data_IF_879908492878
#
_entry.id   IF_879908492878
#
_cell.length_a   1.000
_cell.length_b   1.000
_cell.length_c   1.000
_cell.angle_alpha   90.00
_cell.angle_beta   90.00
_cell.angle_gamma   90.00
#
_symmetry.space_group_name_H-M   'P 1'
#
loop_
_entity.id
_entity.type
_entity.pdbx_description
1 polymer ?
#
# COMPACT_ATOMS: atom_id res chain seq x y z
N UNK A 1 -22.74 -24.40 1.66
CA UNK A 1 -21.84 -24.93 0.92
C UNK A 1 -20.51 -23.48 1.26
N UNK A 2 -20.21 -23.49 2.21
CA UNK A 2 -19.41 -22.10 2.30
C UNK A 2 -17.80 -22.07 1.25
N UNK A 3 -18.18 -20.89 0.51
CA UNK A 3 -17.07 -20.42 0.03
C UNK A 3 -16.34 -19.78 0.94
N UNK A 4 -14.71 -20.60 0.89
CA UNK A 4 -13.57 -19.90 1.65
C UNK A 4 -13.42 -18.62 0.99
N UNK A 5 -14.02 -17.11 1.28
CA UNK A 5 -13.09 -16.28 0.40
C UNK A 5 -11.26 -16.62 1.26
N UNK A 6 -10.70 -16.95 0.82
CA UNK A 6 -9.31 -16.36 0.86
C UNK A 6 -8.70 -15.10 0.05
N UNK A 7 -9.15 -14.03 0.55
CA UNK A 7 -8.77 -12.76 0.01
C UNK A 7 -8.31 -12.15 0.94
N UNK A 8 -6.55 -12.09 0.91
CA UNK A 8 -5.29 -11.17 1.75
C UNK A 8 -5.96 -9.74 1.18
N UNK A 9 -6.98 -9.33 1.83
CA UNK A 9 -6.91 -7.31 1.42
C UNK A 9 -8.23 -7.42 1.92
N UNK A 10 -8.03 -7.09 3.54
CA UNK A 10 -9.61 -6.63 4.02
C UNK A 10 -9.71 -4.89 3.15
N UNK A 11 -11.04 -4.45 3.36
CA UNK A 11 -10.92 -3.12 2.63
C UNK A 11 -10.88 -2.75 3.99
N UNK A 12 -10.26 -0.97 4.38
CA UNK A 12 -10.00 -0.42 5.13
C UNK A 12 -11.09 -0.85 6.42
N UNK A 13 -12.46 -0.77 6.21
CA UNK A 13 -13.66 -0.35 6.89
C UNK A 13 -13.65 -1.87 7.28
N UNK A 14 -13.38 -2.94 7.37
CA UNK A 14 -13.81 -4.11 7.49
C UNK A 14 -12.59 -4.17 8.46
N UNK A 15 -11.27 -4.01 8.29
CA UNK A 15 -10.11 -3.82 9.50
C UNK A 15 -10.37 -3.48 10.88
N UNK A 16 -11.03 -2.40 10.56
CA UNK A 16 -11.44 -1.68 11.81
C UNK A 16 -12.96 -2.56 12.85
N UNK A 17 -13.58 -2.96 12.07
CA UNK A 17 -14.60 -4.30 12.42
C UNK A 17 -14.28 -5.22 13.11
N UNK A 18 -12.60 -5.39 12.81
CA UNK A 18 -12.21 -6.69 13.21
C UNK A 18 -11.31 -6.50 14.92
N UNK A 19 -11.14 -4.97 14.67
CA UNK A 19 -10.14 -4.30 15.51
C UNK A 19 -8.62 -4.93 15.29
N UNK A 20 -8.57 -5.34 13.79
CA UNK A 20 -6.84 -5.16 12.99
C UNK A 20 -6.47 -4.12 12.34
N UNK A 21 -7.08 -2.97 13.06
CA UNK A 21 -6.93 -1.44 12.37
C UNK A 21 -5.63 -1.27 13.45
N UNK A 22 -4.23 -0.37 12.68
CA UNK A 22 -3.28 -0.36 13.51
C UNK A 22 -3.02 0.45 14.74
N UNK A 23 -4.15 1.38 15.25
CA UNK A 23 -4.67 2.19 15.98
C UNK A 23 -4.63 0.99 17.30
N UNK A 24 -5.77 0.41 17.47
CA UNK A 24 -6.40 -0.67 17.64
C UNK A 24 -5.32 -1.94 18.24
N UNK A 25 -4.51 -2.06 16.81
CA UNK A 25 -3.19 -3.10 17.41
C UNK A 25 -1.97 -2.32 18.40
N UNK A 26 -1.66 -1.46 17.90
CA UNK A 26 -0.30 -0.52 18.88
C UNK A 26 -1.00 -0.46 20.08
N UNK A 27 -2.71 0.06 20.71
CA UNK A 27 -2.50 0.25 21.63
C UNK A 27 -2.61 -0.95 22.55
N UNK A 28 -3.12 -2.16 21.89
CA UNK A 28 -3.16 -3.04 22.70
C UNK A 28 -1.51 -3.70 23.25
N UNK A 29 -1.14 -3.48 21.81
CA UNK A 29 0.59 -3.98 21.76
C UNK A 29 1.48 -2.75 21.65
N UNK A 30 1.90 -2.89 22.81
CA UNK A 30 2.63 -0.84 22.41
C UNK A 30 4.31 -0.83 21.99
N UNK A 31 4.48 -2.12 21.46
CA UNK A 31 5.49 -2.66 21.03
C UNK A 31 5.57 -2.62 19.61
N UNK A 32 4.51 -2.63 18.89
CA UNK A 32 4.09 -3.80 17.83
C UNK A 32 4.56 -2.61 16.81
N UNK A 33 5.12 -3.14 15.68
CA UNK A 33 5.02 -1.77 15.11
C UNK A 33 4.23 -2.29 13.27
N UNK A 34 3.43 -1.50 12.94
CA UNK A 34 2.40 -1.64 12.04
C UNK A 34 2.71 -1.07 10.99
N UNK A 35 1.74 -1.79 9.67
CA UNK A 35 2.40 -0.61 8.25
C UNK A 35 0.79 -0.99 7.34
N UNK A 36 0.52 0.05 7.21
CA UNK A 36 -0.97 0.45 6.48
C UNK A 36 -0.26 0.50 5.24
N UNK A 37 -1.11 -0.20 4.31
CA UNK A 37 -0.60 -0.23 2.83
C UNK A 37 -2.19 0.02 2.01
N UNK A 38 -1.93 1.32 1.19
CA UNK A 38 -3.17 1.40 0.77
C UNK A 38 -3.06 1.39 -1.08
N UNK A 39 -3.85 1.58 -1.81
CA UNK A 39 -4.16 1.76 -3.33
C UNK A 39 -3.37 3.40 -3.57
N UNK A 40 -4.31 4.26 -3.15
CA UNK A 40 -4.07 5.78 -3.63
C UNK A 40 -4.26 6.63 -2.39
N UNK A 41 -3.47 6.36 -1.28
CA UNK A 41 -3.15 6.77 -0.08
C UNK A 41 -5.25 7.44 1.03
N UNK A 42 -4.95 7.58 1.54
CA UNK A 42 -6.40 7.88 2.33
C UNK A 42 -6.60 9.09 2.17
N UNK A 43 -6.15 9.84 1.93
CA UNK A 43 -6.26 11.40 1.12
C UNK A 43 -5.89 11.55 -0.23
N UNK A 44 -7.04 11.70 -1.65
CA UNK A 44 -6.84 11.62 -2.72
C UNK A 44 -8.06 11.47 -3.22
N UNK A 45 -8.46 11.85 -4.81
CA UNK A 45 -9.36 11.75 -5.11
C UNK A 45 -10.12 10.58 -5.40
N UNK A 46 -9.11 9.23 -5.19
CA UNK A 46 -9.16 8.03 -5.49
C UNK A 46 -10.22 7.45 -4.27
N UNK A 47 -11.62 6.82 -4.39
CA UNK A 47 -11.88 5.85 -3.50
C UNK A 47 -12.29 4.60 -4.13
N UNK A 48 -10.83 3.87 -4.42
CA UNK A 48 -10.82 2.77 -5.17
C UNK A 48 -10.15 1.90 -5.58
N UNK A 49 -10.10 0.55 -5.69
CA UNK A 49 -8.71 -0.44 -5.76
C UNK A 49 -7.94 0.25 -6.50
N UNK A 50 -6.75 0.04 -6.05
CA UNK A 50 -5.29 0.08 -7.28
C UNK A 50 -5.08 -1.28 -7.39
N UNK A 51 -5.15 -1.23 -8.95
CA UNK A 51 -4.23 -2.35 -9.77
C UNK A 51 -2.89 -2.23 -10.61
N UNK A 52 -2.21 -2.67 -10.40
CA UNK A 52 -1.23 -2.73 -10.87
C UNK A 52 -0.69 -2.05 -12.43
N UNK A 53 -1.46 -2.54 -13.20
CA UNK A 53 -1.82 -2.56 -14.78
C UNK A 53 -2.10 -1.09 -14.89
N UNK A 54 -3.58 -0.42 -13.69
CA UNK A 54 -4.22 1.07 -13.75
C UNK A 54 -3.03 2.00 -12.90
N UNK A 55 -2.09 1.63 -12.32
CA UNK A 55 -1.07 2.31 -11.88
C UNK A 55 0.01 2.75 -12.91
N UNK A 56 0.28 1.90 -13.46
CA UNK A 56 1.00 1.86 -14.84
C UNK A 56 0.82 2.30 -15.81
N UNK A 57 -0.19 3.21 -16.09
CA UNK A 57 -0.93 3.35 -16.97
C UNK A 57 -1.20 5.05 -16.46
N UNK A 58 -1.43 5.48 -15.66
CA UNK A 58 -1.58 6.73 -15.00
C UNK A 58 -0.26 7.61 -14.62
N UNK A 59 1.02 6.43 -13.62
CA UNK A 59 2.00 6.69 -13.97
C UNK A 59 3.09 7.19 -14.80
N UNK A 60 1.97 7.00 -16.34
CA UNK A 60 3.00 6.68 -17.86
C UNK A 60 3.79 5.64 -17.87
N UNK A 61 3.88 4.71 -17.25
CA UNK A 61 5.36 3.90 -17.51
C UNK A 61 4.73 2.65 -18.06
N UNK A 62 3.38 2.86 -18.80
CA UNK A 62 2.71 1.83 -20.15
C UNK A 62 3.37 2.63 -21.11
N UNK A 63 3.37 3.93 -21.16
CA UNK A 63 3.54 4.77 -22.18
C UNK A 63 5.36 4.94 -22.86
N UNK A 64 6.43 4.07 -21.77
CA UNK A 64 7.39 4.18 -22.25
C UNK A 64 8.04 2.62 -21.87
N UNK A 65 6.88 1.67 -21.80
CA UNK A 65 7.56 -0.36 -21.88
C UNK A 65 7.20 -0.58 -22.93
N UNK A 66 6.17 -0.02 -24.40
CA UNK A 66 5.62 -0.37 -25.10
C UNK A 66 6.21 -0.24 -26.12
N UNK A 67 6.09 -0.68 -27.87
CA UNK A 67 6.91 -0.53 -28.70
C UNK A 67 6.56 0.94 -29.24
N UNK A 68 7.15 1.24 -30.26
CA UNK A 68 6.72 2.57 -30.76
C UNK A 68 5.30 2.77 -31.53
N UNK A 69 4.30 1.45 -31.39
CA UNK A 69 3.16 1.67 -32.28
C UNK A 69 2.03 0.91 -30.84
N UNK A 70 2.72 0.67 -29.86
CA UNK A 70 1.68 0.30 -28.78
C UNK A 70 2.11 0.22 -27.47
N UNK A 71 1.03 0.33 -26.42
CA UNK A 71 1.30 0.62 -25.22
C UNK A 71 1.63 -0.55 -24.76
N UNK A 72 3.01 -0.96 -23.70
CA UNK A 72 3.23 -1.85 -23.10
C UNK A 72 3.26 -1.73 -21.80
N UNK A 73 2.78 -2.91 -21.32
CA UNK A 73 2.67 -3.07 -19.65
C UNK A 73 4.36 -3.70 -19.00
N UNK A 74 4.90 -3.39 -17.63
CA UNK A 74 5.70 -4.08 -17.40
C UNK A 74 5.24 -5.22 -16.78
N UNK A 75 5.62 -6.76 -17.32
CA UNK A 75 5.48 -8.06 -17.10
C UNK A 75 5.48 -8.29 -15.80
N UNK A 76 6.39 -8.26 -14.97
CA UNK A 76 6.23 -8.27 -13.25
C UNK A 76 5.11 -7.26 -12.66
N UNK A 77 4.70 -7.19 -11.26
CA UNK A 77 3.86 -6.75 -10.28
C UNK A 77 5.01 -5.27 -9.86
N UNK A 78 5.76 -4.50 -10.73
CA UNK A 78 6.04 -3.73 -10.40
C UNK A 78 5.37 -2.58 -9.47
N UNK A 79 4.21 -2.11 -9.53
CA UNK A 79 3.82 -1.40 -8.61
C UNK A 79 3.55 -2.05 -7.23
N UNK A 80 3.26 -3.23 -6.87
CA UNK A 80 3.12 -4.05 -5.70
C UNK A 80 4.70 -4.42 -4.99
N UNK A 81 5.96 -4.67 -6.09
CA UNK A 81 7.18 -4.91 -5.38
C UNK A 81 7.91 -3.13 -5.05
N UNK A 82 7.16 -2.26 -6.34
CA UNK A 82 8.11 -0.86 -5.49
C UNK A 82 6.92 -0.46 -4.12
N UNK A 83 5.69 -0.76 -3.79
CA UNK A 83 5.34 -0.56 -2.42
C UNK A 83 5.79 -1.22 -1.20
N UNK A 84 6.13 -2.82 -1.47
CA UNK A 84 6.68 -3.49 -0.83
C UNK A 84 8.18 -3.35 -0.31
N UNK A 85 8.78 -2.44 -1.19
CA UNK A 85 10.34 -2.14 -1.12
C UNK A 85 10.08 -0.55 -0.27
N UNK A 86 9.35 -0.01 -0.01
CA UNK A 86 8.90 1.10 0.37
C UNK A 86 8.30 1.07 1.98
N UNK A 87 7.49 0.05 2.32
CA UNK A 87 7.09 -0.46 3.32
C UNK A 87 8.28 -0.78 4.16
N UNK A 88 8.81 -1.84 3.48
CA UNK A 88 10.26 -2.29 4.47
C UNK A 88 11.02 -1.44 4.47
N UNK A 89 11.56 -0.29 4.05
CA UNK A 89 12.37 0.62 4.52
C UNK A 89 11.64 1.30 5.72
N UNK A 90 9.85 1.39 5.27
CA UNK A 90 8.92 2.09 6.08
C UNK A 90 9.09 1.42 7.95
N UNK A 91 9.19 0.35 7.83
CA UNK A 91 8.77 -0.50 8.78
C UNK A 91 10.41 -1.12 9.41
N UNK A 92 11.63 -0.92 8.73
CA UNK A 92 12.95 -0.59 9.24
C UNK A 92 13.26 0.57 10.29
N UNK A 93 12.85 2.13 9.81
CA UNK A 93 12.46 3.08 10.46
C UNK A 93 11.60 3.02 11.48
N UNK A 94 10.38 2.38 11.40
CA UNK A 94 9.84 1.90 12.83
C UNK A 94 10.66 1.27 13.31
N UNK A 95 11.34 -0.06 13.38
CA UNK A 95 11.81 -0.45 14.20
C UNK A 95 13.15 -0.15 14.66
N UNK A 96 14.00 0.43 14.19
CA UNK A 96 15.11 1.65 14.57
C UNK A 96 14.67 2.72 15.75
N UNK A 97 13.25 3.67 15.63
CA UNK A 97 12.62 4.24 16.81
C UNK A 97 11.96 3.49 17.75
N UNK A 98 12.08 2.28 18.08
CA UNK A 98 11.26 1.44 18.99
C UNK A 98 12.70 0.87 19.48
N UNK A 99 13.60 0.86 18.90
CA UNK A 99 14.74 0.49 20.03
C UNK A 99 15.46 1.61 20.50
N UNK A 100 14.55 3.27 20.72
CA UNK A 100 15.26 4.24 21.45
C UNK A 100 14.19 4.74 21.80
N UNK A 101 13.11 4.75 21.40
CA UNK A 101 11.18 5.10 22.48
C UNK A 101 11.08 3.99 23.29
N UNK A 102 11.39 2.60 23.36
CA UNK A 102 10.74 1.63 23.56
C UNK A 102 9.27 1.22 23.25
N UNK A 103 8.68 2.16 21.79
CA UNK A 103 7.48 1.61 21.54
C UNK A 103 6.96 1.37 20.29
N UNK A 104 6.43 1.06 19.67
CA UNK A 104 6.10 0.37 18.38
C UNK A 104 5.34 2.05 17.89
N UNK A 105 5.66 1.88 16.10
CA UNK A 105 4.87 3.31 15.37
C UNK A 105 3.72 2.32 14.41
N UNK A 106 3.16 3.27 14.01
CA UNK A 106 2.27 2.93 12.83
C UNK A 106 2.85 3.82 11.84
N UNK A 107 3.16 3.08 10.60
CA UNK A 107 3.53 3.61 9.19
C UNK A 107 2.66 3.49 8.10
N UNK A 108 2.68 4.28 7.39
CA UNK A 108 1.46 4.50 6.22
C UNK A 108 2.48 4.09 4.94
N UNK A 109 1.92 3.53 3.81
CA UNK A 109 2.40 3.70 2.38
C UNK A 109 1.02 3.11 1.38
N UNK A 110 1.79 3.83 0.01
CA UNK A 110 0.73 3.74 -0.75
C UNK A 110 1.36 2.91 -2.12
N UNK A 111 0.93 2.32 -3.01
CA UNK A 111 0.90 1.88 -3.88
C UNK A 111 1.41 3.35 -5.41
N UNK A 112 0.28 3.97 -5.31
CA UNK A 112 0.47 5.68 -6.18
C UNK A 112 -0.60 6.55 -5.24
N UNK A 113 -0.05 7.62 -5.42
CA UNK A 113 -0.75 9.27 -4.83
C UNK A 113 -1.87 9.72 -5.25
N UNK A 114 -1.88 9.26 -6.69
CA UNK A 114 -2.79 9.75 -7.65
C UNK A 114 -2.65 11.38 -7.97
N UNK A 115 -1.18 12.04 -7.43
CA UNK A 115 -1.08 13.67 -7.52
C UNK A 115 -0.42 13.65 -9.11
N UNK A 116 -0.99 13.53 -9.79
CA UNK A 116 -0.55 13.50 -11.45
C UNK A 116 -1.61 15.42 -11.53
N UNK A 117 -1.53 16.23 -11.49
CA UNK A 117 -1.38 17.40 -12.38
C UNK A 117 -1.08 17.06 -13.73
N UNK A 118 -2.30 17.86 -14.32
CA UNK A 118 -2.48 17.20 -15.73
C UNK A 118 -0.59 18.16 -16.58
N UNK A 119 -0.30 16.71 -17.04
CA UNK A 119 1.03 17.26 -18.07
C UNK A 119 0.82 17.38 -19.42
#
# INVERSE_FOLDING_TARGET
MAHSRTSWSYRSSERWRLGLDSESLTTRFPRLVTCDISGYGESGPYDMKAYDLLVQCETGLAAVTGSELELGRVDISICDIACGVSAYSRLLEALIEREETGRGDSKNTFVDRGEYEYV
#
